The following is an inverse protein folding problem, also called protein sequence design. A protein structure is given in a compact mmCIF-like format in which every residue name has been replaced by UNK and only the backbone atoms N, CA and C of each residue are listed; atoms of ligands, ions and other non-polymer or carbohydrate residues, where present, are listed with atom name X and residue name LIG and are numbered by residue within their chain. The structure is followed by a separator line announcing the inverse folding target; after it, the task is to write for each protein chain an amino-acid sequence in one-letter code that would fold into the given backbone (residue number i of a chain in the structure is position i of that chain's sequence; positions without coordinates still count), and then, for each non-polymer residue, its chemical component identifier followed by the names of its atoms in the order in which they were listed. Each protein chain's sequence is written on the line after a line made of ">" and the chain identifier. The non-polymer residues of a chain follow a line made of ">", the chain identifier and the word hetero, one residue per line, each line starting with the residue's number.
data_IF_336777434037
#
_entry.id   IF_336777434037
#
_cell.length_a   1.000
_cell.length_b   1.000
_cell.length_c   1.000
_cell.angle_alpha   90.00
_cell.angle_beta   90.00
_cell.angle_gamma   90.00
#
_symmetry.space_group_name_H-M   'P 1'
#
loop_
_entity.id
_entity.type
_entity.pdbx_description
1 polymer ?
#
# COMPACT_ATOMS: atom_id res chain seq x y z
N UNK A 1 15.70 0.24 1.99
CA UNK A 1 14.78 0.49 2.69
C UNK A 1 13.56 0.25 1.64
N UNK A 2 12.67 -0.79 2.16
CA UNK A 2 11.41 -1.35 1.31
C UNK A 2 10.66 -0.27 1.92
N UNK A 3 9.71 0.25 0.51
CA UNK A 3 8.36 0.87 0.46
C UNK A 3 7.28 0.18 0.28
N UNK A 4 6.34 -0.30 0.88
CA UNK A 4 5.07 -0.76 0.93
C UNK A 4 3.62 -0.10 0.08
N UNK A 5 3.68 0.25 -0.83
CA UNK A 5 2.80 1.24 -1.23
C UNK A 5 1.06 0.69 -1.41
N UNK A 6 0.15 0.59 -0.29
CA UNK A 6 -1.12 1.07 -0.24
C UNK A 6 -1.94 0.87 -1.57
N UNK A 7 -3.37 1.04 -1.58
CA UNK A 7 -4.22 1.60 -2.72
C UNK A 7 -4.22 2.89 -3.08
N UNK A 8 -4.33 3.99 -1.64
CA UNK A 8 -4.56 4.65 -1.22
C UNK A 8 -3.40 5.98 -1.96
N UNK A 9 -2.29 5.49 -1.29
CA UNK A 9 -1.23 6.12 -1.62
C UNK A 9 -0.84 5.67 -3.33
N UNK A 10 -0.88 4.77 -4.19
CA UNK A 10 -0.97 4.65 -5.56
C UNK A 10 -1.77 5.39 -6.43
N UNK A 11 -3.67 5.63 -6.05
CA UNK A 11 -4.86 6.06 -6.63
C UNK A 11 -4.01 7.65 -6.40
N UNK A 12 -3.53 8.52 -5.21
CA UNK A 12 -3.00 10.02 -5.18
C UNK A 12 -1.86 9.93 -6.12
N UNK A 13 -1.36 8.71 -6.77
CA UNK A 13 -0.59 9.36 -7.49
C UNK A 13 -1.02 9.76 -9.32
N UNK A 14 -2.40 10.07 -9.10
CA UNK A 14 -2.92 10.40 -10.03
C UNK A 14 -3.13 11.86 -10.43
N UNK A 15 -2.58 12.68 -8.70
CA UNK A 15 -2.58 13.80 -8.69
C UNK A 15 -1.66 14.62 -9.51
N UNK A 16 -0.63 14.02 -9.87
CA UNK A 16 0.65 14.50 -10.64
C UNK A 16 0.92 14.25 -11.95
N UNK A 17 0.69 14.86 -12.19
CA UNK A 17 0.66 14.48 -14.03
C UNK A 17 2.07 14.25 -14.35
N UNK A 18 2.21 13.11 -15.20
CA UNK A 18 3.64 12.79 -15.83
C UNK A 18 4.14 13.72 -16.73
N UNK A 19 2.97 14.29 -17.86
CA UNK A 19 3.72 15.24 -18.18
C UNK A 19 4.41 16.53 -17.79
N UNK A 20 4.37 17.30 -16.08
CA UNK A 20 4.37 17.89 -15.75
C UNK A 20 5.33 17.19 -14.09
N UNK A 21 4.90 16.54 -13.68
CA UNK A 21 5.72 15.64 -12.54
C UNK A 21 6.78 14.79 -12.97
N UNK A 22 7.68 15.28 -13.97
CA UNK A 22 8.37 14.29 -14.25
C UNK A 22 8.93 12.84 -13.57
N UNK A 23 10.42 14.14 -12.47
CA UNK A 23 10.73 13.58 -11.73
C UNK A 23 10.24 12.70 -10.99
N UNK A 24 9.28 12.53 -10.17
CA UNK A 24 8.01 11.43 -9.50
C UNK A 24 8.08 10.42 -9.93
N UNK A 25 7.95 10.52 -11.43
CA UNK A 25 7.58 8.77 -12.15
C UNK A 25 8.89 8.47 -12.52
N UNK A 26 9.73 9.22 -13.03
CA UNK A 26 11.38 8.73 -13.39
C UNK A 26 11.53 8.27 -11.57
N UNK A 27 11.95 9.08 -10.73
CA UNK A 27 11.76 8.19 -9.44
C UNK A 27 11.25 6.95 -8.93
N UNK A 28 10.02 6.63 -9.40
CA UNK A 28 8.75 6.05 -8.99
C UNK A 28 9.44 4.62 -9.29
N UNK A 29 9.93 4.64 -11.08
CA UNK A 29 10.39 3.45 -12.03
C UNK A 29 12.11 2.92 -11.34
N UNK A 30 12.93 4.49 -11.19
CA UNK A 30 14.08 3.76 -10.31
C UNK A 30 13.99 2.92 -8.70
N UNK A 31 12.81 3.41 -8.52
CA UNK A 31 12.67 2.24 -6.75
C UNK A 31 12.43 1.27 -7.33
N UNK A 32 11.07 0.94 -8.59
CA UNK A 32 10.88 -0.55 -8.86
C UNK A 32 11.73 -1.05 -9.46
N UNK A 33 12.98 -0.71 -10.23
CA UNK A 33 14.26 -1.47 -10.90
C UNK A 33 15.19 -1.55 -9.73
N UNK A 34 15.42 -0.79 -8.45
CA UNK A 34 15.69 -1.18 -7.42
C UNK A 34 15.04 -2.55 -6.33
N UNK A 35 13.78 -3.19 -6.87
CA UNK A 35 13.33 -3.53 -5.67
C UNK A 35 12.94 -3.32 -4.18
N UNK A 36 12.66 -1.76 -4.45
CA UNK A 36 12.66 -1.22 -2.88
C UNK A 36 11.10 -0.67 -3.22
N UNK A 37 10.79 -0.28 -3.99
CA UNK A 37 8.66 -0.35 -4.23
C UNK A 37 8.77 -1.28 -4.43
N UNK A 38 7.34 -1.81 -3.51
CA UNK A 38 6.88 -3.27 -3.60
C UNK A 38 5.31 -2.67 -3.06
N UNK A 39 4.20 -3.73 -3.68
CA UNK A 39 3.14 -3.87 -3.31
C UNK A 39 2.33 -5.25 -3.23
N UNK A 40 1.45 -5.37 -3.64
CA UNK A 40 0.55 -6.66 -2.68
C UNK A 40 -0.46 -6.62 -4.06
N UNK A 41 -0.66 -8.49 -4.44
CA UNK A 41 -1.86 -8.67 -5.42
C UNK A 41 -3.30 -8.19 -5.28
N UNK A 42 -3.12 -7.90 -3.63
CA UNK A 42 -5.18 -7.71 -3.29
C UNK A 42 -4.98 -6.06 -3.90
N UNK A 43 -3.83 -5.10 -3.33
CA UNK A 43 -3.89 -3.61 -4.19
C UNK A 43 -3.95 -3.77 -5.79
N UNK A 44 -3.49 -4.57 -6.63
CA UNK A 44 -3.82 -4.61 -7.59
C UNK A 44 -5.00 -5.07 -7.91
N UNK A 45 -5.74 -6.24 -7.85
CA UNK A 45 -6.85 -6.43 -7.16
C UNK A 45 -8.19 -5.12 -7.12
N UNK A 46 -7.94 -4.29 -6.37
CA UNK A 46 -9.00 -3.28 -6.02
C UNK A 46 -8.60 -2.16 -6.81
N UNK A 47 -6.99 -1.94 -7.39
CA UNK A 47 -7.11 -0.87 -8.54
C UNK A 47 -8.01 -0.75 -9.41
N UNK A 48 -7.89 -2.35 -10.10
CA UNK A 48 -8.97 -2.80 -11.63
C UNK A 48 -9.96 -2.67 -10.97
N UNK A 49 -10.96 -2.30 -9.88
CA UNK A 49 -11.91 -1.83 -9.85
C UNK A 49 -12.59 -0.82 -9.13
N UNK A 50 -11.33 0.40 -9.53
CA UNK A 50 -11.68 1.62 -8.94
C UNK A 50 -11.75 2.58 -10.17
N UNK A 51 -12.05 3.42 -10.13
CA UNK A 51 -11.83 5.06 -11.27
C UNK A 51 -10.91 5.43 -10.59
N UNK A 52 -9.67 5.00 -11.33
CA UNK A 52 -8.19 5.53 -11.34
C UNK A 52 -8.03 6.05 -12.86
N UNK A 53 -6.93 6.95 -13.07
CA UNK A 53 -6.83 7.63 -14.16
C UNK A 53 -5.45 6.42 -14.76
N UNK A 54 -6.07 6.69 -16.19
CA UNK A 54 -5.36 6.17 -17.07
C UNK A 54 -3.81 5.95 -17.09
N UNK A 55 -3.19 7.12 -16.95
CA UNK A 55 -1.60 7.11 -16.45
C UNK A 55 -1.05 6.24 -15.48
N UNK A 56 -2.00 6.33 -14.34
CA UNK A 56 -1.67 5.72 -13.13
C UNK A 56 -1.86 3.86 -13.13
N UNK A 57 -3.31 3.63 -14.15
CA UNK A 57 -3.35 2.17 -14.31
C UNK A 57 -2.36 1.33 -15.57
N UNK A 58 -2.12 2.60 -16.50
CA UNK A 58 -1.01 2.16 -17.31
C UNK A 58 0.42 1.89 -16.69
N UNK A 59 0.52 2.59 -15.60
CA UNK A 59 2.09 2.61 -15.05
C UNK A 59 1.68 1.33 -13.76
N UNK A 60 0.77 1.02 -13.23
CA UNK A 60 0.48 -0.22 -12.31
C UNK A 60 1.07 -1.53 -13.59
N UNK A 61 -0.14 -1.81 -14.50
CA UNK A 61 0.49 -2.58 -16.12
C UNK A 61 1.49 -2.79 -15.59
N UNK A 62 2.11 -1.98 -16.14
CA UNK A 62 3.80 -2.08 -16.69
C UNK A 62 4.52 -2.46 -15.37
N UNK A 63 4.48 -2.15 -14.40
CA UNK A 63 4.92 -2.72 -13.10
C UNK A 63 4.52 -3.73 -12.39
N UNK A 64 3.04 -4.71 -12.65
CA UNK A 64 2.56 -5.26 -12.24
C UNK A 64 3.56 -6.86 -11.27
N UNK A 65 4.56 -6.92 -11.51
CA UNK A 65 5.65 -7.58 -10.82
C UNK A 65 5.83 -7.20 -9.89
N UNK A 66 5.53 -5.72 -9.02
CA UNK A 66 5.47 -5.00 -7.88
C UNK A 66 4.12 -5.68 -7.23
N UNK A 67 3.00 -6.15 -7.90
CA UNK A 67 1.75 -6.65 -6.72
C UNK A 67 1.63 -8.29 -6.02
N UNK A 68 2.85 -8.50 -5.61
CA UNK A 68 3.40 -9.71 -5.24
C UNK A 68 2.34 -10.74 -4.73
N UNK A 69 2.41 -12.17 -4.91
CA UNK A 69 1.20 -12.83 -3.77
C UNK A 69 1.97 -12.84 -2.57
N UNK A 70 1.01 -12.73 -1.80
CA UNK A 70 1.54 -13.35 0.12
C UNK A 70 2.14 -14.16 -0.12
N UNK A 71 3.40 -14.57 0.31
CA UNK A 71 4.33 -15.52 1.04
C UNK A 71 3.29 -16.15 2.29
N UNK A 72 3.80 -17.29 2.64
CA UNK A 72 3.20 -18.04 3.89
C UNK A 72 3.59 -17.01 5.04
N UNK A 73 4.39 -17.08 5.35
CA UNK A 73 4.92 -15.86 6.61
C UNK A 73 3.89 -14.75 6.80
N UNK A 74 3.27 -13.77 5.28
CA UNK A 74 2.41 -13.00 5.00
C UNK A 74 1.09 -13.57 5.68
N UNK A 75 0.47 -14.77 4.96
CA UNK A 75 -0.69 -14.88 5.38
C UNK A 75 -0.55 -15.50 7.14
N UNK A 76 0.26 -16.01 7.39
CA UNK A 76 0.25 -16.09 8.82
C UNK A 76 -0.04 -14.75 9.66
N UNK A 77 0.65 -13.75 9.19
CA UNK A 77 0.86 -12.83 9.96
C UNK A 77 -0.46 -11.56 10.35
N UNK A 78 -1.55 -11.98 8.45
CA UNK A 78 -2.66 -11.51 8.36
C UNK A 78 -4.13 -12.12 9.64
N UNK A 79 -3.69 -13.61 9.34
CA UNK A 79 -4.42 -14.16 10.29
C UNK A 79 -3.95 -13.66 11.89
N UNK A 80 -2.68 -13.57 12.30
CA UNK A 80 -2.24 -13.04 13.46
C UNK A 80 -3.30 -11.30 14.08
N UNK A 81 -3.20 -10.38 12.53
CA UNK A 81 -3.83 -9.38 12.71
C UNK A 81 -5.55 -9.16 12.76
N UNK A 82 -5.84 -10.83 12.20
CA UNK A 82 -7.56 -10.59 12.01
C UNK A 82 -8.14 -11.27 13.30
N UNK A 83 -6.71 -11.70 14.63
CA UNK A 83 -6.68 -12.38 15.52
C UNK A 83 -7.66 -11.51 16.47
N UNK A 84 -7.08 -9.91 16.53
CA UNK A 84 -7.41 -8.91 17.78
C UNK A 84 -9.22 -8.30 16.60
N UNK A 85 -9.81 -8.26 17.63
CA UNK A 85 -11.41 -8.25 17.33
C UNK A 85 -11.58 -6.86 16.78
N UNK A 86 -11.06 -5.72 17.31
CA UNK A 86 -10.97 -4.60 16.93
C UNK A 86 -10.33 -4.31 15.39
N UNK A 87 -9.59 -5.32 14.86
CA UNK A 87 -8.81 -5.40 13.87
C UNK A 87 -9.54 -5.73 12.49
N UNK A 88 -10.85 -6.59 13.02
CA UNK A 88 -11.24 -7.62 11.89
C UNK A 88 -12.19 -6.64 11.26
N UNK A 89 -12.32 -5.02 12.01
CA UNK A 89 -12.80 -3.90 10.85
C UNK A 89 -12.11 -3.85 9.68
N UNK A 90 -10.68 -3.91 9.50
CA UNK A 90 -10.28 -3.98 8.67
C UNK A 90 -11.24 -4.47 7.15
N UNK A 91 -11.29 -5.63 7.22
CA UNK A 91 -12.41 -5.97 6.29
C UNK A 91 -13.13 -5.78 5.63
N UNK A 92 -14.10 -4.53 6.36
CA UNK A 92 -15.46 -4.34 6.14
C UNK A 92 -16.12 -5.62 5.70
N UNK A 93 -17.74 -5.04 6.23
CA UNK A 93 -18.81 -6.24 6.18
C UNK A 93 -19.05 -7.03 5.03
N UNK A 94 -19.06 -5.84 3.88
CA UNK A 94 -19.21 -6.01 2.80
C UNK A 94 -18.55 -7.43 1.78
N UNK A 95 -16.93 -6.31 2.44
CA UNK A 95 -15.96 -7.65 1.97
C UNK A 95 -16.01 -8.91 2.26
N UNK A 96 -16.36 -9.25 3.88
CA UNK A 96 -16.49 -10.16 4.36
C UNK A 96 -17.88 -11.18 3.83
N UNK A 97 -18.72 -10.44 3.37
CA UNK A 97 -19.79 -10.80 2.88
C UNK A 97 -20.25 -12.13 1.67
N UNK A 98 -19.14 -11.02 1.10
CA UNK A 98 -18.76 -11.40 -0.42
C UNK A 98 -17.18 -11.96 -1.05
N UNK A 99 -16.81 -12.63 0.01
CA UNK A 99 -15.60 -13.32 0.46
C UNK A 99 -14.87 -12.35 -0.71
N UNK A 100 -14.27 -10.98 -0.66
CA UNK A 100 -13.26 -10.32 -1.51
C UNK A 100 -12.14 -10.50 0.22
N UNK A 101 -11.26 -10.50 -0.48
CA UNK A 101 -9.86 -9.88 -0.18
C UNK A 101 -9.89 -8.99 -0.07
N UNK A 102 -9.29 -8.14 1.01
CA UNK A 102 -9.30 -6.54 1.53
C UNK A 102 -7.43 -6.45 1.71
N UNK A 103 -6.91 -5.28 0.85
CA UNK A 103 -5.75 -4.86 0.71
C UNK A 103 -5.12 -5.02 2.33
N UNK A 104 -5.56 -3.83 3.18
CA UNK A 104 -5.46 -3.49 4.16
C UNK A 104 -4.31 -4.22 5.17
N UNK A 105 -4.90 -5.47 5.16
CA UNK A 105 -4.04 -6.35 6.35
C UNK A 105 -2.79 -7.10 5.41
N UNK A 106 -3.15 -7.04 4.27
CA UNK A 106 -2.03 -7.57 3.30
C UNK A 106 -0.69 -6.51 3.11
N UNK A 107 -1.41 -5.52 3.02
CA UNK A 107 0.03 -4.24 3.28
C UNK A 107 0.82 -4.55 4.58
N UNK A 108 0.29 -4.07 5.33
CA UNK A 108 0.58 -4.02 6.92
C UNK A 108 1.65 -5.84 6.91
N UNK A 109 1.04 -6.82 6.73
CA UNK A 109 1.68 -8.22 6.80
C UNK A 109 2.99 -8.19 5.96
N UNK A 110 2.91 -7.69 4.88
CA UNK A 110 3.77 -7.52 3.88
C UNK A 110 5.04 -6.93 4.17
N UNK A 111 4.89 -5.33 4.72
CA UNK A 111 5.75 -4.43 5.28
C UNK A 111 6.31 -5.44 6.58
N UNK A 112 5.74 -5.43 7.71
CA UNK A 112 6.16 -6.26 8.56
C UNK A 112 7.26 -7.46 8.40
N UNK A 113 6.69 -8.30 7.24
CA UNK A 113 7.40 -9.61 6.89
C UNK A 113 9.07 -8.99 6.16
N UNK A 114 8.81 -8.12 5.89
CA UNK A 114 9.94 -6.95 4.89
C UNK A 114 10.74 -6.31 5.46
N UNK A 115 10.31 -5.84 6.87
CA UNK A 115 10.87 -5.16 7.20
C UNK A 115 10.92 -3.56 6.56
N UNK A 116 9.85 -3.63 5.81
CA UNK A 116 9.25 -2.34 4.78
C UNK A 116 8.39 -1.36 5.65
N UNK A 117 8.73 0.19 5.16
CA UNK A 117 7.41 1.05 5.68
C UNK A 117 6.00 1.00 4.30
N UNK A 118 5.03 1.17 5.45
CA UNK A 118 3.86 1.42 4.33
C UNK A 118 3.42 2.87 4.27
N UNK A 119 2.97 3.00 2.82
CA UNK A 119 2.97 4.38 2.29
C UNK A 119 1.49 4.34 2.51
N UNK A 120 0.78 5.09 3.17
CA UNK A 120 -0.67 5.28 2.72
C UNK A 120 -1.20 6.29 3.06
N UNK A 121 -2.00 6.90 2.28
CA UNK A 121 -2.94 8.11 2.91
C UNK A 121 -3.80 8.25 3.84
N UNK A 122 -4.20 6.83 4.51
CA UNK A 122 -5.15 7.07 5.50
C UNK A 122 -4.52 7.65 6.64
N UNK A 123 -5.19 8.04 7.52
CA UNK A 123 -4.94 8.89 8.94
C UNK A 123 -5.04 7.97 10.24
N UNK A 124 -4.17 8.18 10.88
CA UNK A 124 -4.21 7.82 12.30
C UNK A 124 -5.79 8.16 12.89
N UNK A 125 -6.32 7.63 13.32
CA UNK A 125 -7.47 8.43 14.35
C UNK A 125 -7.59 7.47 15.83
N UNK A 126 -8.19 8.31 16.53
CA UNK A 126 -7.79 7.27 17.88
C UNK A 126 -8.94 6.22 17.87
N UNK A 127 -8.62 5.42 18.49
CA UNK A 127 -9.67 4.31 18.47
C UNK A 127 -10.20 3.27 17.35
N UNK A 128 -9.98 4.00 16.35
CA UNK A 128 -9.80 3.36 14.89
C UNK A 128 -9.16 2.00 14.37
N UNK A 129 -9.19 1.81 13.45
CA UNK A 129 -8.73 0.58 12.79
C UNK A 129 -8.30 0.58 11.75
N UNK A 130 -7.64 1.78 11.07
CA UNK A 130 -7.18 2.65 10.39
C UNK A 130 -5.70 1.79 9.76
N UNK A 131 -5.25 1.55 8.72
CA UNK A 131 -3.66 1.32 8.52
C UNK A 131 -2.50 2.03 8.90
N UNK A 132 -2.58 3.10 9.70
CA UNK A 132 -1.73 3.88 10.52
C UNK A 132 -1.88 3.24 11.77
N UNK A 133 -2.99 2.39 12.24
CA UNK A 133 -3.33 2.44 13.79
C UNK A 133 -3.00 0.82 13.75
N UNK A 134 -2.83 0.68 13.01
CA UNK A 134 -2.46 -1.12 13.48
C UNK A 134 -1.64 -1.11 13.12
N UNK A 135 -0.60 -0.32 11.89
CA UNK A 135 1.18 -0.29 12.41
C UNK A 135 1.58 -0.24 13.32
N UNK A 136 0.82 1.16 14.13
CA UNK A 136 1.14 1.51 15.35
C UNK A 136 1.51 -0.07 16.61
N UNK A 137 0.34 -0.46 16.26
CA UNK A 137 0.39 -1.87 17.47
C UNK A 137 0.96 -2.66 16.92
N UNK A 138 1.40 -3.04 15.68
CA UNK A 138 2.75 -4.04 15.72
C UNK A 138 3.85 -3.64 15.44
N UNK A 139 4.11 -2.49 15.48
CA UNK A 139 5.44 -1.84 15.11
C UNK A 139 6.13 -1.82 13.88
N UNK A 140 5.14 -1.75 12.97
CA UNK A 140 5.10 -1.33 11.99
C UNK A 140 5.26 0.08 11.30
N UNK A 141 6.50 0.76 10.58
CA UNK A 141 6.95 1.88 10.24
C UNK A 141 5.48 2.60 9.12
N UNK A 142 5.09 3.36 9.13
CA UNK A 142 4.07 3.96 8.17
C UNK A 142 4.30 5.38 7.93
N UNK A 143 3.99 5.71 6.58
CA UNK A 143 4.27 7.18 6.64
C UNK A 143 3.06 7.61 5.51
N UNK A 144 3.42 8.69 5.26
CA UNK A 144 2.26 9.18 4.14
C UNK A 144 2.56 9.83 2.77
N UNK A 145 2.21 9.89 1.85
CA UNK A 145 2.90 9.79 0.25
C UNK A 145 3.78 11.05 0.21
N UNK A 146 3.27 12.12 1.12
CA UNK A 146 3.83 13.89 1.04
C UNK A 146 5.72 13.53 1.78
N UNK A 147 5.50 12.51 3.24
CA UNK A 147 6.71 11.86 3.84
C UNK A 147 7.54 11.03 2.86
N UNK A 148 7.05 10.41 2.27
CA UNK A 148 7.84 9.23 1.12
C UNK A 148 8.48 10.28 0.09
N UNK A 149 8.34 10.99 -0.43
CA UNK A 149 8.70 12.09 -1.16
C UNK A 149 9.76 13.33 -0.60
N UNK A 150 9.59 13.11 0.62
CA UNK A 150 10.81 13.86 1.07
C UNK A 150 11.68 12.90 1.36
N UNK A 151 11.52 11.90 1.81
CA UNK A 151 12.29 10.85 1.83
C UNK A 151 13.55 10.54 0.79
N UNK A 152 12.66 10.64 -0.47
CA UNK A 152 13.60 10.43 -1.53
C UNK A 152 14.34 11.93 -1.74
N UNK A 153 13.76 12.51 -1.15
CA UNK A 153 14.57 13.88 -1.67
C UNK A 153 14.10 14.59 -3.12
N UNK A 154 12.69 14.78 -3.10
CA UNK A 154 12.14 15.07 -4.25
C UNK A 154 11.52 16.72 -4.13
N UNK A 155 11.90 17.62 -4.71
CA UNK A 155 11.32 18.78 -4.33
C UNK A 155 11.33 19.71 -6.07
N UNK A 156 10.27 20.42 -5.97
CA UNK A 156 9.76 21.19 -7.45
C UNK A 156 9.60 22.53 -7.09
#
# INVERSE_FOLDING_TARGET
>A
MIYVFDTSSIRSLQHFYPSVFKTIWDGLDILVQQKTLISTREVWNELERQNISDDVLAWAKNNKHIFTTPASAELQFVAHILQIKHFQSLIGEQQRLKGTPVADPFIIACAKINSGTVVTEEQLKPNAAKIPNVCAHFNVSCIDLERFMQQQGWAF
#
